data_IF_126742107065
#
_entry.id   IF_126742107065
#
_cell.length_a   1.000
_cell.length_b   1.000
_cell.length_c   1.000
_cell.angle_alpha   90.00
_cell.angle_beta   90.00
_cell.angle_gamma   90.00
#
_symmetry.space_group_name_H-M   'P 1'
#
loop_
_entity.id
_entity.type
_entity.pdbx_description
1 polymer ?
#
# COMPACT_ATOMS: atom_id res chain seq x y z
N UNK A 1 0.33 1.65 13.14
CA UNK A 1 -1.15 1.83 13.76
C UNK A 1 -1.01 2.92 14.86
N UNK A 2 -1.39 3.60 14.76
CA UNK A 2 -1.52 4.83 15.97
C UNK A 2 -2.66 4.99 16.92
N UNK A 3 -2.80 4.98 18.13
CA UNK A 3 -3.87 6.01 19.09
C UNK A 3 -4.82 6.96 18.86
N UNK A 4 -5.82 6.69 18.34
CA UNK A 4 -6.50 8.11 18.40
C UNK A 4 -7.02 8.51 19.32
N UNK A 5 -7.81 9.76 19.77
CA UNK A 5 -8.18 10.37 21.52
C UNK A 5 -9.21 9.32 21.92
N UNK A 6 -10.03 8.39 21.16
CA UNK A 6 -10.75 7.63 21.78
C UNK A 6 -10.61 6.36 22.05
N UNK A 7 -8.73 6.03 22.34
CA UNK A 7 -8.20 5.18 22.53
C UNK A 7 -8.42 4.01 21.52
N UNK A 8 -9.02 4.04 19.90
CA UNK A 8 -8.78 3.30 18.95
C UNK A 8 -7.47 2.91 18.23
N UNK A 9 -7.43 1.78 17.48
CA UNK A 9 -6.25 1.86 16.68
C UNK A 9 -6.96 2.25 15.19
N UNK A 10 -5.82 3.42 14.95
CA UNK A 10 -6.21 3.81 13.54
C UNK A 10 -5.11 3.81 12.52
N UNK A 11 -5.02 3.46 11.48
CA UNK A 11 -4.27 3.80 10.50
C UNK A 11 -3.17 5.42 10.76
N UNK A 12 -1.79 5.18 10.90
CA UNK A 12 -1.34 6.59 10.60
C UNK A 12 -1.19 7.41 9.64
N UNK A 13 -0.84 8.54 9.51
CA UNK A 13 -0.21 9.65 8.70
C UNK A 13 -0.32 8.90 7.11
N UNK A 14 1.06 8.35 7.30
CA UNK A 14 1.79 7.92 6.03
C UNK A 14 0.46 6.15 5.29
N UNK A 15 -0.32 5.60 5.96
CA UNK A 15 -1.33 4.63 5.41
C UNK A 15 -2.42 5.88 4.60
N UNK A 16 -2.75 6.89 5.47
CA UNK A 16 -3.67 7.75 5.23
C UNK A 16 -3.12 8.65 3.60
N UNK A 17 -1.85 8.66 3.98
CA UNK A 17 -1.55 9.38 2.27
C UNK A 17 -0.95 8.03 0.94
N UNK A 18 -0.84 7.29 1.78
CA UNK A 18 -0.65 6.34 0.56
C UNK A 18 -2.58 6.23 0.00
N UNK A 19 -3.43 5.86 0.91
CA UNK A 19 -5.09 5.98 0.16
C UNK A 19 -4.90 7.07 -0.27
N UNK A 20 -4.63 8.46 -0.31
CA UNK A 20 -4.84 9.61 -1.23
C UNK A 20 -4.04 9.55 -2.02
N UNK A 21 -2.82 8.76 -2.68
CA UNK A 21 -2.02 8.61 -3.78
C UNK A 21 -2.76 7.57 -4.49
N UNK A 22 -3.32 6.52 -4.30
CA UNK A 22 -3.18 5.67 -5.46
C UNK A 22 -4.41 6.01 -6.35
N UNK A 23 -5.35 7.17 -6.61
CA UNK A 23 -6.15 8.11 -7.57
C UNK A 23 -5.13 8.73 -8.04
N UNK A 24 -4.33 9.20 -7.95
CA UNK A 24 -3.14 10.36 -8.27
C UNK A 24 -2.28 9.37 -9.21
N UNK A 25 -1.76 8.52 -8.55
CA UNK A 25 -1.05 7.38 -9.25
C UNK A 25 -1.54 7.19 -10.50
N UNK A 26 -2.33 6.47 -10.13
CA UNK A 26 -3.66 6.39 -11.59
C UNK A 26 -3.48 7.07 -13.13
N UNK A 27 -4.00 8.10 -12.17
CA UNK A 27 -4.32 9.03 -13.32
C UNK A 27 -3.29 9.73 -14.07
N UNK A 28 -1.97 10.06 -13.51
CA UNK A 28 -0.96 10.10 -14.31
C UNK A 28 -0.29 9.15 -15.17
N UNK A 29 -0.67 8.02 -14.51
CA UNK A 29 -0.01 7.35 -15.49
C UNK A 29 -0.65 6.31 -16.92
N UNK A 30 -2.02 6.73 -16.34
CA UNK A 30 -3.29 6.63 -17.81
C UNK A 30 -3.40 7.75 -18.65
N UNK A 31 -2.87 9.40 -18.08
CA UNK A 31 -2.88 10.46 -18.50
C UNK A 31 -4.32 10.43 -18.76
N UNK A 32 -5.41 9.82 -18.12
CA UNK A 32 -6.98 10.09 -17.88
C UNK A 32 -7.46 10.38 -15.99
N UNK A 33 -8.44 10.78 -15.77
CA UNK A 33 -9.00 10.93 -14.59
C UNK A 33 -9.17 9.14 -14.37
N UNK A 34 -8.92 8.71 -13.34
CA UNK A 34 -9.19 7.43 -12.84
C UNK A 34 -9.79 7.45 -11.35
N UNK A 35 -10.52 6.58 -10.85
CA UNK A 35 -10.69 6.76 -9.61
C UNK A 35 -10.77 5.21 -9.34
N UNK A 36 -9.65 4.82 -8.50
CA UNK A 36 -9.76 3.73 -8.33
C UNK A 36 -10.46 3.04 -7.06
N UNK A 37 -11.28 2.04 -6.74
CA UNK A 37 -12.05 1.12 -5.98
C UNK A 37 -11.40 1.36 -4.26
N UNK A 38 -11.68 1.66 -3.63
CA UNK A 38 -11.07 1.53 -2.16
C UNK A 38 -10.83 0.22 -1.68
N UNK A 39 -9.56 -0.07 -1.16
CA UNK A 39 -9.25 -1.14 -1.05
C UNK A 39 -10.13 -1.98 0.20
N UNK A 40 -10.27 -3.01 -0.38
CA UNK A 40 -10.44 -4.52 0.78
C UNK A 40 -9.29 -4.47 1.74
N UNK A 41 -10.20 -4.50 3.08
CA UNK A 41 -9.83 -4.08 4.11
C UNK A 41 -9.61 -5.84 4.87
N UNK A 42 -8.23 -6.12 4.81
CA UNK A 42 -8.49 -7.63 5.89
C UNK A 42 -7.57 -7.30 7.16
N UNK A 43 -8.08 -7.89 8.05
CA UNK A 43 -7.54 -7.84 10.03
C UNK A 43 -6.61 -9.01 9.57
N UNK A 44 -5.02 -8.95 10.26
CA UNK A 44 -4.15 -9.34 9.84
C UNK A 44 -3.40 -9.56 11.56
N UNK A 45 -2.85 -10.65 11.92
CA UNK A 45 -2.21 -11.04 13.39
C UNK A 45 -1.93 -9.85 13.96
N UNK A 46 -0.72 -9.35 12.75
CA UNK A 46 0.45 -8.51 13.44
C UNK A 46 -0.24 -6.67 12.72
N UNK A 47 -1.59 -6.56 12.41
CA UNK A 47 -1.61 -5.60 11.70
C UNK A 47 -2.71 -5.90 10.70
N UNK A 48 -2.89 -5.26 9.45
CA UNK A 48 -4.25 -5.38 8.25
C UNK A 48 -3.36 -5.48 7.18
N UNK A 49 -4.33 -5.77 6.01
CA UNK A 49 -3.67 -5.92 4.60
C UNK A 49 -5.04 -5.06 3.79
N UNK A 50 -4.42 -4.05 2.93
CA UNK A 50 -5.03 -3.74 2.02
C UNK A 50 -5.03 -4.19 0.47
N UNK A 51 -5.89 -4.37 0.06
CA UNK A 51 -6.13 -4.79 -1.49
C UNK A 51 -6.81 -4.00 -2.25
N UNK A 52 -5.81 -3.40 -3.62
CA UNK A 52 -6.90 -2.86 -4.51
C UNK A 52 -6.83 -3.68 -5.43
N UNK A 53 -7.71 -3.60 -6.22
CA UNK A 53 -8.24 -3.83 -8.00
C UNK A 53 -7.71 -2.81 -8.65
N UNK A 54 -6.49 -3.01 -9.40
CA UNK A 54 -6.19 -1.88 -10.75
C UNK A 54 -6.25 -2.27 -11.99
N UNK A 55 -6.83 -1.11 -12.85
CA UNK A 55 -7.02 -1.52 -14.16
C UNK A 55 -6.44 -2.39 -14.54
N UNK A 56 -7.05 -3.13 -15.73
CA UNK A 56 -6.63 -4.78 -16.08
C UNK A 56 -6.49 -5.59 -15.60
N UNK A 57 -7.56 -5.61 -13.71
CA UNK A 57 -7.08 -7.38 -13.06
C UNK A 57 -5.83 -7.17 -12.21
N UNK A 58 -5.17 -6.30 -12.31
CA UNK A 58 -4.32 -6.43 -11.60
C UNK A 58 -4.40 -6.48 -10.22
N UNK A 59 -3.58 -7.00 -8.94
CA UNK A 59 -3.97 -6.83 -7.62
C UNK A 59 -2.43 -5.65 -6.94
N UNK A 60 -2.97 -4.76 -6.35
CA UNK A 60 -1.73 -3.98 -5.53
C UNK A 60 -2.67 -4.77 -4.00
N UNK A 61 -1.32 -4.66 -3.43
CA UNK A 61 -1.07 -5.79 -2.09
C UNK A 61 -0.58 -5.09 -0.88
N UNK A 62 -0.82 -4.30 0.08
CA UNK A 62 -0.34 -3.72 1.04
C UNK A 62 -0.54 -4.12 2.53
N UNK A 63 0.76 -4.91 3.28
CA UNK A 63 0.86 -5.28 4.49
C UNK A 63 0.74 -3.93 5.46
N UNK A 64 0.42 -3.57 6.03
CA UNK A 64 -0.01 -2.30 7.15
C UNK A 64 0.24 -2.95 8.26
N UNK A 65 1.49 -3.06 8.76
CA UNK A 65 2.34 -3.53 10.12
C UNK A 65 1.73 -2.95 11.56
N UNK A 66 1.13 -3.33 12.62
CA UNK A 66 0.84 -2.75 14.00
C UNK A 66 2.34 -2.46 14.15
N UNK A 67 2.37 -1.12 14.97
CA UNK A 67 4.01 -0.72 15.63
C UNK A 67 3.77 -1.80 16.95
N UNK A 68 3.00 -1.67 18.01
CA UNK A 68 3.02 -2.66 19.04
C UNK A 68 3.14 -3.94 19.00
N UNK A 69 2.99 -4.21 17.89
CA UNK A 69 3.17 -5.85 17.86
C UNK A 69 4.34 -6.48 17.05
N UNK A 70 5.41 -5.31 15.82
CA UNK A 70 5.94 -5.56 14.98
C UNK A 70 7.24 -5.06 15.77
N UNK A 71 8.89 -5.35 15.61
CA UNK A 71 9.77 -4.34 16.02
C UNK A 71 10.16 -3.40 14.42
N UNK A 72 10.15 -2.20 15.41
CA UNK A 72 10.32 -0.48 14.41
C UNK A 72 11.66 -0.81 14.01
N UNK A 73 11.41 -1.48 12.16
CA UNK A 73 12.51 -1.42 11.28
C UNK A 73 12.20 -0.93 9.72
N UNK A 74 12.77 0.06 9.26
CA UNK A 74 12.90 -0.11 8.25
C UNK A 74 13.36 -1.07 7.16
N UNK A 75 13.02 -1.28 5.93
CA UNK A 75 13.31 -2.29 5.05
C UNK A 75 13.52 -1.74 3.45
N UNK A 76 14.32 -0.96 4.05
CA UNK A 76 14.62 0.19 2.31
C UNK A 76 15.05 -0.57 0.85
N UNK A 77 15.24 -2.09 1.42
CA UNK A 77 15.72 -2.98 0.22
C UNK A 77 14.19 -3.37 -0.58
N UNK A 78 13.60 -3.53 0.22
CA UNK A 78 12.45 -3.94 -0.59
C UNK A 78 11.28 -3.12 -1.36
N UNK A 79 12.14 -1.53 -1.71
CA UNK A 79 12.19 -0.85 -2.83
C UNK A 79 12.66 -1.29 -3.94
N UNK A 80 14.18 -1.63 -3.57
CA UNK A 80 15.51 -1.85 -4.45
C UNK A 80 14.59 -3.37 -5.29
N UNK A 81 13.86 -4.20 -4.45
CA UNK A 81 13.51 -5.49 -5.08
C UNK A 81 12.81 -5.60 -5.47
N UNK A 82 11.37 -4.44 -5.22
CA UNK A 82 10.68 -4.50 -6.54
C UNK A 82 10.82 -3.60 -7.03
N UNK A 83 11.66 -2.21 -7.60
CA UNK A 83 12.10 -1.78 -8.50
C UNK A 83 13.28 -3.19 -10.12
N UNK A 84 13.83 -4.17 -9.38
CA UNK A 84 14.65 -4.99 -9.73
C UNK A 84 13.90 -6.36 -10.32
N UNK A 85 12.70 -6.74 -9.39
CA UNK A 85 11.49 -7.80 -10.51
C UNK A 85 10.82 -6.65 -11.04
N UNK A 86 10.03 -5.61 -10.89
CA UNK A 86 9.49 -5.43 -12.02
C UNK A 86 10.21 -4.72 -13.26
N UNK A 87 11.62 -4.37 -13.52
CA UNK A 87 12.23 -4.24 -14.03
C UNK A 87 12.55 -5.58 -15.28
N UNK A 88 13.10 -6.36 -14.19
CA UNK A 88 13.21 -7.68 -14.85
C UNK A 88 12.02 -7.92 -15.95
N UNK A 89 11.05 -8.21 -15.24
CA UNK A 89 9.54 -8.50 -15.79
C UNK A 89 9.19 -7.68 -16.81
N UNK A 90 9.66 -6.23 -16.81
CA UNK A 90 9.02 -5.18 -18.36
C UNK A 90 10.29 -5.03 -19.15
N UNK A 91 11.54 -5.33 -18.87
CA UNK A 91 12.93 -5.48 -19.83
C UNK A 91 13.56 -6.41 -20.39
N UNK A 92 13.34 -7.21 -19.27
CA UNK A 92 14.18 -8.76 -19.53
C UNK A 92 13.29 -9.74 -20.91
N UNK A 93 13.60 -8.96 -22.10
CA UNK A 93 13.96 -9.50 -22.77
C UNK A 93 15.37 -10.35 -23.27
#
# INVERSE_FOLDING_TARGET
MEEDDNNEQVPNKFVQQLLGVVDRAATAIHQCPMKIPPPFKTPTPYGGRLTWVLPGGNFLIAHIKDKTKIRHKKRWSQVMYMYYLLGYRIFGD
#
